data_IF_474168996180
#
_entry.id   IF_474168996180
#
_cell.length_a   1.000
_cell.length_b   1.000
_cell.length_c   1.000
_cell.angle_alpha   90.00
_cell.angle_beta   90.00
_cell.angle_gamma   90.00
#
_symmetry.space_group_name_H-M   'P 1'
#
loop_
_entity.id
_entity.type
_entity.pdbx_description
1 polymer ?
#
# COMPACT_ATOMS: atom_id res chain seq x y z
N UNK A 1 -8.85 -10.60 -1.65
CA UNK A 1 -7.76 -10.46 -1.20
C UNK A 1 -7.08 -11.41 -0.58
N UNK A 2 -5.78 -11.35 -0.13
CA UNK A 2 -5.14 -11.90 1.13
C UNK A 2 -3.65 -10.96 1.73
N UNK A 3 -4.01 -10.25 2.35
CA UNK A 3 -2.74 -9.65 3.02
C UNK A 3 -1.51 -10.51 2.88
N UNK A 4 -0.72 -10.56 2.53
CA UNK A 4 0.92 -11.42 2.66
C UNK A 4 1.68 -10.18 3.46
N UNK A 5 2.19 -10.96 4.38
CA UNK A 5 3.38 -10.72 5.03
C UNK A 5 4.52 -11.38 4.80
N UNK A 6 6.06 -10.97 4.98
CA UNK A 6 7.09 -11.18 4.58
C UNK A 6 8.33 -10.82 5.52
N UNK A 7 7.85 -11.85 6.88
CA UNK A 7 9.28 -11.91 7.46
C UNK A 7 9.38 -13.18 8.04
N UNK A 8 10.85 -13.85 6.91
CA UNK A 8 10.60 -14.92 7.10
C UNK A 8 9.85 -16.02 6.81
N UNK A 9 9.20 -17.18 7.20
CA UNK A 9 8.55 -18.10 6.12
C UNK A 9 6.96 -17.97 6.99
N UNK A 10 6.54 -16.89 7.49
CA UNK A 10 5.06 -17.13 8.01
C UNK A 10 4.05 -16.09 7.12
N UNK A 11 2.90 -16.70 6.78
CA UNK A 11 2.05 -16.46 6.03
C UNK A 11 0.95 -16.02 6.86
N UNK A 12 0.17 -15.10 7.37
CA UNK A 12 -0.91 -14.39 8.06
C UNK A 12 -2.04 -13.90 7.33
N UNK A 13 -3.33 -14.26 7.72
CA UNK A 13 -4.60 -13.57 6.33
C UNK A 13 -4.94 -12.65 7.41
N UNK A 14 -4.10 -11.38 7.43
CA UNK A 14 -5.24 -9.97 7.92
C UNK A 14 -6.29 -9.63 6.51
N UNK A 15 -7.68 -10.25 6.99
CA UNK A 15 -8.53 -9.89 5.77
C UNK A 15 -9.33 -8.81 6.02
N UNK A 16 -9.56 -7.93 6.84
CA UNK A 16 -10.43 -6.85 6.82
C UNK A 16 -10.42 -5.71 6.13
N UNK A 17 -11.65 -5.57 5.75
CA UNK A 17 -11.57 -4.14 4.58
C UNK A 17 -10.92 -2.69 5.86
N UNK A 18 -11.23 -2.90 7.28
CA UNK A 18 -10.93 -1.60 7.66
C UNK A 18 -9.22 -2.29 7.97
N UNK A 19 -8.62 -2.98 8.18
CA UNK A 19 -6.87 -3.53 8.39
C UNK A 19 -6.74 -2.76 6.94
N UNK A 20 -6.95 -2.75 5.77
CA UNK A 20 -6.70 -2.56 4.49
C UNK A 20 -6.36 -0.76 4.73
N UNK A 21 -7.86 -0.35 5.42
CA UNK A 21 -7.94 1.48 4.89
C UNK A 21 -7.19 1.86 5.88
N UNK A 22 -6.60 1.40 7.07
CA UNK A 22 -6.02 1.72 8.06
C UNK A 22 -4.33 1.56 7.46
N UNK A 23 -3.57 0.60 7.02
CA UNK A 23 -2.49 0.56 6.14
C UNK A 23 -2.27 1.18 5.30
N UNK A 24 -3.15 1.45 4.50
CA UNK A 24 -2.94 2.60 3.33
C UNK A 24 -3.07 4.00 3.72
N UNK A 25 -4.33 4.53 5.05
CA UNK A 25 -4.31 5.54 5.23
C UNK A 25 -2.90 6.24 5.78
N UNK A 26 -1.91 5.29 6.17
CA UNK A 26 -0.61 5.68 6.49
C UNK A 26 0.53 6.65 5.70
N UNK A 27 0.10 6.26 3.91
CA UNK A 27 0.58 6.89 3.10
C UNK A 27 -0.18 7.93 2.77
N UNK A 28 -1.27 8.60 3.60
CA UNK A 28 -1.62 9.86 3.08
C UNK A 28 -1.34 11.16 3.40
N UNK A 29 -1.03 11.90 2.73
CA UNK A 29 0.06 12.83 3.18
C UNK A 29 1.43 12.92 2.99
N UNK A 30 1.62 11.90 2.86
CA UNK A 30 3.47 11.51 2.47
C UNK A 30 3.66 11.66 0.55
N UNK A 31 4.97 11.64 0.47
CA UNK A 31 5.30 11.81 -0.76
C UNK A 31 5.27 10.41 -1.13
N UNK A 32 4.91 9.49 -2.16
CA UNK A 32 5.61 8.32 -2.08
C UNK A 32 5.80 7.44 -3.71
N UNK A 33 6.95 7.19 -3.38
CA UNK A 33 6.85 6.23 -4.91
C UNK A 33 6.11 4.99 -5.26
N UNK A 34 5.51 4.35 -6.86
CA UNK A 34 5.37 3.70 -7.18
C UNK A 34 5.47 3.28 -8.42
N UNK A 35 4.87 2.07 -8.72
CA UNK A 35 5.15 1.46 -9.49
C UNK A 35 4.58 0.82 -10.09
N UNK A 36 4.20 0.36 -11.10
CA UNK A 36 3.20 -0.41 -11.99
C UNK A 36 3.64 -1.54 -12.97
N UNK A 37 3.50 -2.06 -12.78
CA UNK A 37 4.48 -3.36 -14.10
C UNK A 37 3.92 -4.62 -13.99
N UNK A 38 3.66 -5.08 -15.58
CA UNK A 38 2.86 -6.16 -16.09
C UNK A 38 3.97 -6.83 -16.58
N UNK A 39 3.74 -8.20 -16.59
CA UNK A 39 4.66 -9.52 -17.02
C UNK A 39 3.54 -10.57 -17.64
N UNK A 40 4.70 -11.26 -18.86
CA UNK A 40 3.75 -12.55 -19.07
C UNK A 40 4.52 -13.68 -17.56
N UNK A 41 3.81 -14.68 -17.46
CA UNK A 41 4.26 -15.76 -16.50
C UNK A 41 5.36 -16.53 -17.59
N UNK A 42 5.55 -16.59 -18.32
CA UNK A 42 6.19 -17.44 -19.06
C UNK A 42 7.94 -16.34 -19.67
N UNK A 43 7.74 -14.74 -19.30
CA UNK A 43 8.78 -14.48 -19.19
C UNK A 43 9.47 -13.32 -20.11
N UNK A 44 8.60 -12.20 -19.72
CA UNK A 44 9.38 -10.83 -20.35
C UNK A 44 8.79 -9.51 -20.20
N UNK A 45 9.31 -8.96 -18.83
CA UNK A 45 8.49 -7.63 -18.40
C UNK A 45 8.31 -6.73 -19.58
N UNK A 46 6.89 -6.52 -20.51
CA UNK A 46 6.63 -6.00 -21.10
C UNK A 46 6.16 -4.22 -20.82
N UNK A 47 5.81 -3.87 -19.80
CA UNK A 47 5.49 -2.08 -18.98
C UNK A 47 5.70 -2.37 -17.52
N UNK A 48 6.70 -1.23 -17.82
CA UNK A 48 7.22 -0.78 -16.32
C UNK A 48 6.55 1.15 -16.13
N UNK A 49 5.72 1.63 -15.33
CA UNK A 49 5.65 2.73 -15.36
C UNK A 49 5.86 3.46 -13.95
N UNK A 50 6.80 4.20 -13.26
CA UNK A 50 7.45 4.67 -12.34
C UNK A 50 6.92 5.79 -12.26
N UNK A 51 7.11 6.91 -11.11
CA UNK A 51 6.59 8.49 -10.62
C UNK A 51 6.40 8.43 -8.99
N UNK A 52 6.22 9.62 -8.76
CA UNK A 52 6.53 10.24 -7.20
C UNK A 52 5.21 10.92 -7.28
N UNK A 53 4.41 10.98 -6.21
CA UNK A 53 3.78 11.87 -5.89
C UNK A 53 3.27 12.19 -4.38
N UNK A 54 2.87 13.09 -3.90
CA UNK A 54 2.00 13.23 -2.51
C UNK A 54 0.65 12.75 -2.46
N UNK A 55 0.27 11.88 -1.49
CA UNK A 55 -0.60 11.38 -1.58
C UNK A 55 -2.02 12.03 -0.98
N UNK A 56 -2.92 13.11 -1.70
CA UNK A 56 -4.37 13.55 -1.43
C UNK A 56 -4.93 13.06 -0.10
N UNK A 57 -5.26 11.34 -1.22
CA UNK A 57 -6.97 10.52 -0.82
C UNK A 57 -6.45 9.30 -1.24
N UNK A 58 -6.70 8.02 -0.18
CA UNK A 58 -6.94 6.95 -0.51
C UNK A 58 -8.05 5.89 -0.64
N UNK A 59 -8.97 6.17 -1.49
CA UNK A 59 -10.21 5.23 -0.87
C UNK A 59 -10.33 4.16 -1.47
N UNK A 60 -10.65 3.25 -0.57
CA UNK A 60 -11.11 1.96 -0.48
C UNK A 60 -12.59 1.50 -0.69
N UNK A 61 -13.17 1.20 -2.10
CA UNK A 61 -14.28 0.43 -1.99
C UNK A 61 -14.57 -1.27 -2.57
N UNK A 62 -15.24 -1.52 -1.87
CA UNK A 62 -15.62 -3.02 -2.25
C UNK A 62 -17.43 -3.29 -2.51
N UNK A 63 -17.51 -2.56 -3.46
CA UNK A 63 -19.02 -3.30 -4.16
C UNK A 63 -18.47 -4.43 -4.93
N UNK A 64 -18.86 -4.47 -6.32
CA UNK A 64 -18.75 -5.61 -7.07
C UNK A 64 -17.13 -6.12 -7.21
N UNK A 65 -16.12 -5.40 -6.71
CA UNK A 65 -15.12 -5.37 -6.83
C UNK A 65 -14.35 -4.88 -5.69
N UNK A 66 -13.14 -4.96 -5.10
CA UNK A 66 -11.99 -4.39 -4.40
C UNK A 66 -11.68 -3.62 -5.48
N UNK A 67 -11.98 -2.34 -4.98
CA UNK A 67 -11.35 -1.40 -5.73
C UNK A 67 -10.24 -0.15 -4.92
N UNK A 68 -9.25 0.02 -5.19
CA UNK A 68 -8.18 0.71 -3.95
C UNK A 68 -7.66 2.05 -5.52
N UNK A 69 -8.06 3.10 -4.80
CA UNK A 69 -7.63 4.80 -5.74
C UNK A 69 -6.96 5.65 -4.58
N UNK A 70 -5.22 5.73 -5.49
CA UNK A 70 -4.84 6.68 -4.78
C UNK A 70 -4.56 7.98 -5.77
N UNK A 71 -4.96 8.72 -4.87
CA UNK A 71 -5.17 10.36 -5.48
C UNK A 71 -3.98 11.29 -5.46
N UNK A 72 -3.56 11.95 -6.44
CA UNK A 72 -1.94 12.82 -6.02
C UNK A 72 -2.81 14.08 -5.84
N UNK A 73 -2.43 14.94 -4.94
CA UNK A 73 -2.31 16.40 -4.46
C UNK A 73 -1.97 17.45 -5.61
N UNK A 74 -1.00 17.31 -6.25
CA UNK A 74 -0.18 18.19 -7.08
C UNK A 74 -0.58 17.86 -8.07
N UNK A 75 -1.77 16.83 -8.80
CA UNK A 75 -2.27 17.00 -9.87
C UNK A 75 -4.07 15.94 -9.47
N UNK A 76 -4.94 16.72 -9.87
CA UNK A 76 -6.59 16.24 -9.89
C UNK A 76 -6.25 14.85 -11.05
N UNK A 77 -5.69 15.34 -11.76
CA UNK A 77 -6.23 14.54 -12.93
C UNK A 77 -5.17 12.89 -12.67
N UNK A 78 -4.10 12.80 -11.92
CA UNK A 78 -3.72 11.70 -11.68
C UNK A 78 -4.17 10.93 -10.71
N UNK A 79 -4.18 9.79 -10.98
CA UNK A 79 -4.51 8.91 -9.78
C UNK A 79 -4.27 7.40 -10.26
N UNK A 80 -3.88 6.85 -9.14
CA UNK A 80 -3.45 5.40 -9.06
C UNK A 80 -4.76 4.32 -9.12
N UNK A 81 -5.01 3.23 -9.70
CA UNK A 81 -6.84 2.47 -9.47
C UNK A 81 -5.60 1.02 -9.20
N UNK A 82 -5.86 0.45 -8.51
CA UNK A 82 -5.63 -1.12 -8.18
C UNK A 82 -6.99 -1.98 -8.15
N UNK A 83 -7.38 -2.41 -9.48
CA UNK A 83 -8.25 -3.34 -9.36
C UNK A 83 -8.21 -4.77 -8.99
N UNK A 84 -9.30 -5.27 -8.18
CA UNK A 84 -8.99 -6.61 -7.91
C UNK A 84 -8.44 -6.88 -7.20
N UNK A 85 -7.17 -6.78 -6.68
CA UNK A 85 -5.76 -6.99 -6.24
C UNK A 85 -6.32 -8.72 -5.57
N UNK A 86 -5.18 -9.97 -5.93
CA UNK A 86 -5.70 -11.35 -5.27
C UNK A 86 -4.90 -11.47 -3.94
N UNK A 87 -3.71 -10.29 -3.93
CA UNK A 87 -3.09 -10.47 -2.76
C UNK A 87 -2.43 -8.76 -2.26
N UNK A 88 -2.23 -8.44 -1.68
CA UNK A 88 -1.25 -7.35 -0.96
C UNK A 88 0.00 -7.89 -0.37
N UNK A 89 1.13 -7.61 -0.42
CA UNK A 89 2.16 -7.97 -0.21
C UNK A 89 2.42 -6.86 1.08
N UNK A 90 3.33 -6.50 2.13
CA UNK A 90 3.99 -5.62 3.23
C UNK A 90 5.31 -6.00 3.33
N UNK A 91 6.24 -5.28 2.76
CA UNK A 91 7.97 -5.21 3.00
C UNK A 91 8.56 -4.16 3.90
N UNK A 92 9.54 -4.87 5.11
CA UNK A 92 10.08 -3.89 5.41
C UNK A 92 11.48 -3.56 4.95
N UNK A 93 11.38 -2.09 4.80
CA UNK A 93 12.50 -1.46 3.64
C UNK A 93 13.62 -1.19 5.14
N UNK A 94 14.61 -1.06 4.15
CA UNK A 94 16.06 -0.83 4.64
C UNK A 94 15.89 0.35 5.97
N UNK A 95 16.46 0.38 7.23
CA UNK A 95 16.63 1.17 7.82
C UNK A 95 16.41 2.35 7.81
N UNK A 96 15.68 2.92 8.15
CA UNK A 96 15.57 4.39 7.78
C UNK A 96 14.26 5.19 6.47
N UNK A 97 14.12 3.73 5.64
CA UNK A 97 12.74 3.80 4.91
C UNK A 97 11.49 3.29 5.50
N UNK A 98 10.26 3.94 5.30
CA UNK A 98 9.08 3.17 5.92
C UNK A 98 8.74 2.24 5.31
N UNK A 99 7.56 1.68 5.75
CA UNK A 99 6.87 -0.17 5.06
C UNK A 99 6.61 0.71 3.24
N UNK A 100 6.63 -0.69 2.78
CA UNK A 100 6.33 -0.71 1.36
C UNK A 100 5.00 -1.50 1.14
N UNK A 101 4.24 -1.57 0.61
CA UNK A 101 2.84 -2.44 -0.07
C UNK A 101 3.01 -2.53 -1.33
N UNK A 102 2.60 -3.99 -1.39
CA UNK A 102 2.38 -4.44 -3.59
C UNK A 102 1.29 -4.91 -3.46
N UNK A 103 0.66 -4.63 -4.17
CA UNK A 103 -1.00 -5.17 -4.88
C UNK A 103 0.04 -6.06 -5.87
N UNK A 104 -0.71 -7.03 -5.85
CA UNK A 104 -0.63 -7.84 -6.82
C UNK A 104 -2.41 -8.35 -7.54
N UNK A 105 -2.52 -8.60 -9.24
CA UNK A 105 -3.27 -9.29 -9.98
C UNK A 105 -2.42 -10.22 -11.22
N UNK A 106 -3.37 -11.04 -11.06
CA UNK A 106 -3.53 -12.12 -12.23
C UNK A 106 -4.08 -12.13 -12.64
N UNK A 107 -4.36 -12.17 -14.91
CA UNK A 107 -5.46 -12.06 -15.20
C UNK A 107 -4.84 -12.99 -16.50
N UNK A 108 -5.00 -14.43 -16.72
CA UNK A 108 -4.58 -15.50 -17.73
C UNK A 108 -2.90 -15.72 -17.36
N UNK A 109 -2.29 -15.03 -17.96
CA UNK A 109 -0.98 -15.26 -18.41
C UNK A 109 -0.02 -14.51 -17.68
N UNK A 110 -1.14 -13.07 -17.56
CA UNK A 110 -0.43 -11.84 -17.04
C UNK A 110 -0.49 -11.38 -15.85
N UNK A 111 0.73 -11.56 -15.03
CA UNK A 111 1.10 -10.65 -13.89
C UNK A 111 1.13 -9.39 -14.01
N UNK A 112 0.06 -8.83 -12.74
CA UNK A 112 0.35 -7.42 -12.60
C UNK A 112 0.83 -6.81 -11.07
N UNK A 113 1.50 -5.82 -10.82
CA UNK A 113 2.13 -5.15 -9.78
C UNK A 113 1.78 -3.57 -9.60
N UNK A 114 1.28 -3.30 -8.26
CA UNK A 114 1.30 -1.95 -7.94
C UNK A 114 2.42 -2.29 -6.32
N UNK A 115 3.81 -1.74 -6.98
CA UNK A 115 4.72 -1.18 -5.59
C UNK A 115 4.02 0.11 -5.71
N UNK A 116 3.94 0.67 -3.73
CA UNK A 116 4.31 1.55 -3.56
C UNK A 116 4.64 2.02 -1.78
N UNK A 117 5.72 2.95 -2.02
CA UNK A 117 6.64 3.13 -1.03
C UNK A 117 6.69 4.75 -0.92
N UNK A 118 6.64 4.85 0.63
CA UNK A 118 7.22 5.80 1.26
C UNK A 118 8.38 6.44 1.00
N UNK A 119 8.20 7.69 0.20
CA UNK A 119 9.89 8.04 -0.62
C UNK A 119 10.58 9.02 0.17
N UNK A 120 9.54 9.77 1.70
CA UNK A 120 10.39 10.44 2.19
C UNK A 120 10.50 11.70 2.03
N UNK A 121 10.43 13.27 2.54
CA UNK A 121 10.28 14.27 3.13
C UNK A 121 10.98 15.79 1.82
N UNK A 122 11.62 14.64 0.85
CA UNK A 122 12.38 15.61 -0.30
C UNK A 122 11.35 16.42 -1.31
N UNK A 123 11.37 17.62 -0.74
CA UNK A 123 10.48 18.49 -1.82
C UNK A 123 9.77 19.66 -1.82
N UNK A 124 10.13 20.80 -0.86
CA UNK A 124 9.14 22.08 -1.16
C UNK A 124 7.52 22.35 -0.67
N UNK A 125 7.87 22.73 0.44
CA UNK A 125 6.50 23.88 0.72
C UNK A 125 5.97 23.93 2.17
N UNK A 126 6.30 24.16 3.53
CA UNK A 126 5.66 24.81 4.44
C UNK A 126 4.50 23.69 4.58
N UNK A 127 4.16 23.40 4.69
CA UNK A 127 2.75 22.24 4.83
C UNK A 127 3.35 21.30 5.99
N UNK A 128 3.31 21.86 7.00
CA UNK A 128 3.38 21.36 8.23
C UNK A 128 4.49 20.44 8.58
N UNK A 129 4.75 20.67 9.89
CA UNK A 129 5.64 19.32 10.53
C UNK A 129 5.16 18.42 10.73
N UNK A 130 4.67 17.44 9.37
CA UNK A 130 3.96 16.25 9.88
C UNK A 130 5.45 15.37 9.76
N UNK A 131 5.82 14.71 10.82
CA UNK A 131 7.39 14.29 10.62
C UNK A 131 6.91 12.80 9.48
N UNK A 132 8.05 12.56 9.05
CA UNK A 132 7.68 11.39 8.21
C UNK A 132 7.41 10.29 8.84
N UNK A 133 6.44 9.34 8.13
CA UNK A 133 6.15 8.79 8.87
C UNK A 133 6.25 8.10 9.89
N UNK A 134 6.25 8.96 11.38
CA UNK A 134 6.84 8.18 12.27
C UNK A 134 6.71 6.69 12.50
N UNK A 135 8.42 6.67 12.48
CA UNK A 135 8.78 5.09 12.06
C UNK A 135 8.40 4.22 12.59
N UNK A 136 7.23 3.53 12.47
CA UNK A 136 6.60 2.44 12.57
C UNK A 136 7.46 1.64 11.65
N UNK A 137 8.29 0.52 12.65
CA UNK A 137 8.57 -0.73 12.15
C UNK A 137 7.65 -1.85 11.81
N UNK A 138 7.72 -2.97 11.29
CA UNK A 138 6.62 -3.53 10.98
C UNK A 138 6.01 -4.00 12.27
N UNK A 139 6.70 -4.72 13.09
CA UNK A 139 6.52 -5.23 14.32
C UNK A 139 5.56 -4.07 15.48
N UNK A 140 5.52 -2.86 15.23
CA UNK A 140 4.53 -1.98 15.96
C UNK A 140 3.63 -1.64 15.21
N UNK A 141 3.49 -1.69 13.86
CA UNK A 141 2.05 -1.53 12.52
C UNK A 141 1.55 -3.14 13.11
N UNK A 142 2.29 -4.07 13.84
CA UNK A 142 1.45 -5.47 13.83
C UNK A 142 0.91 -5.40 15.58
N UNK A 143 1.36 -4.99 16.68
CA UNK A 143 0.89 -4.60 17.98
C UNK A 143 -0.23 -3.57 17.37
N UNK A 144 0.03 -2.77 16.96
CA UNK A 144 -1.11 -1.57 16.44
C UNK A 144 -2.32 -1.92 15.77
N UNK A 145 -2.63 -3.29 15.33
CA UNK A 145 -3.31 -4.19 14.30
C UNK A 145 -3.67 -4.76 15.00
N UNK A 146 -2.90 -5.35 16.08
CA UNK A 146 -3.60 -6.69 16.53
C UNK A 146 -4.31 -5.89 18.12
N UNK A 147 -3.82 -5.04 18.50
CA UNK A 147 -4.74 -4.01 19.80
C UNK A 147 -6.08 -3.80 19.18
N UNK A 148 -6.28 -3.60 17.78
CA UNK A 148 -7.31 -3.24 17.11
C UNK A 148 -8.54 -4.10 16.81
N UNK A 149 -7.76 -5.85 16.49
CA UNK A 149 -8.03 -6.67 15.88
C UNK A 149 -8.59 -7.39 17.45
N UNK A 150 -8.18 -6.78 18.31
CA UNK A 150 -8.72 -7.59 19.74
C UNK A 150 -9.71 -6.70 20.24
N UNK A 151 -9.97 -5.51 20.21
CA UNK A 151 -10.54 -4.34 20.01
C UNK A 151 -12.17 -4.66 19.35
N UNK A 152 -11.89 -5.05 18.47
CA UNK A 152 -13.22 -4.61 17.60
C UNK A 152 -13.85 -6.27 18.04
N UNK A 153 -13.39 -7.02 18.90
CA UNK A 153 -14.34 -8.61 19.48
C UNK A 153 -15.11 -8.19 20.64
N UNK A 154 -14.57 -7.06 21.43
CA UNK A 154 -15.04 -6.86 22.58
C UNK A 154 -16.37 -6.02 22.35
N UNK A 155 -16.58 -5.56 21.62
CA UNK A 155 -18.30 -5.10 20.94
C UNK A 155 -19.04 -5.69 20.80
N UNK A 156 -19.85 -6.79 22.07
CA UNK A 156 -20.53 -7.53 21.78
C UNK A 156 -22.21 -6.94 22.88
#
# INVERSE_FOLDING_TARGET
MKIIYTRTNRVETLASLATLKKILGRFTGHRVFYEISSRFRRGQEFYSAKNTFVVRAIEVTNRDYLTITIYDAGNPAHSVEVVNPQAMRIYDETVGKGFAVVFYSEVGEVESRCYLRDDGDEGGGDQLKRNALEKITLPQLFEYLEEITSTEVEQV
#
